data_IF_107945028320
#
_entry.id   IF_107945028320
#
_cell.length_a   1.000
_cell.length_b   1.000
_cell.length_c   1.000
_cell.angle_alpha   90.00
_cell.angle_beta   90.00
_cell.angle_gamma   90.00
#
_symmetry.space_group_name_H-M   'P 1'
#
loop_
_entity.id
_entity.type
_entity.pdbx_description
1 polymer ?
#
# COMPACT_ATOMS: atom_id res chain seq x y z
N UNK A 1 -7.10 10.48 -13.38
CA UNK A 1 -8.06 9.29 -14.23
C UNK A 1 -8.00 8.25 -13.18
N UNK A 2 -9.46 7.38 -13.86
CA UNK A 2 -9.02 6.16 -12.68
C UNK A 2 -8.78 5.23 -14.15
N UNK A 3 -7.50 4.71 -13.94
CA UNK A 3 -6.80 3.48 -14.78
C UNK A 3 -7.53 2.38 -14.48
N UNK A 4 -8.27 1.95 -15.24
CA UNK A 4 -8.76 0.66 -15.08
C UNK A 4 -7.45 -0.27 -15.18
N UNK A 5 -7.90 -1.44 -14.30
CA UNK A 5 -6.55 -2.41 -14.08
C UNK A 5 -7.33 -3.85 -14.67
N UNK A 6 -6.39 -3.72 -16.35
CA UNK A 6 -7.36 -4.76 -17.09
C UNK A 6 -6.13 -5.74 -17.19
N UNK A 7 -4.97 -5.71 -17.00
CA UNK A 7 -4.60 -6.95 -17.05
C UNK A 7 -3.49 -7.26 -15.42
N UNK A 8 -2.95 -8.27 -15.22
CA UNK A 8 -2.07 -8.10 -14.19
C UNK A 8 -0.43 -7.36 -13.81
N UNK A 9 -0.23 -7.46 -15.32
CA UNK A 9 1.05 -6.38 -15.41
C UNK A 9 0.62 -5.13 -15.02
N UNK A 10 -0.61 -4.60 -15.51
CA UNK A 10 -1.39 -3.14 -14.99
C UNK A 10 -0.92 -3.54 -13.63
N UNK A 11 -2.18 -4.46 -13.21
CA UNK A 11 -1.73 -4.09 -11.56
C UNK A 11 0.19 -4.49 -11.03
N UNK A 12 0.73 -5.17 -11.73
CA UNK A 12 2.27 -4.84 -11.02
C UNK A 12 3.40 -3.54 -11.34
N UNK A 13 2.58 -2.91 -10.94
CA UNK A 13 2.76 -1.19 -10.98
C UNK A 13 2.93 -0.81 -9.46
N UNK A 14 4.33 0.04 -9.52
CA UNK A 14 4.17 0.98 -8.02
C UNK A 14 3.41 1.39 -7.85
N UNK A 15 2.46 2.26 -8.58
CA UNK A 15 1.13 3.33 -8.64
C UNK A 15 0.25 2.35 -7.83
N UNK A 16 -0.05 1.15 -7.88
CA UNK A 16 -1.07 0.28 -7.59
C UNK A 16 -0.82 0.09 -6.39
N UNK A 17 0.20 -0.46 -5.85
CA UNK A 17 0.60 -0.63 -4.29
C UNK A 17 -0.34 -0.55 -3.40
N UNK A 18 -0.82 0.36 -3.27
CA UNK A 18 -2.11 1.03 -1.84
C UNK A 18 -3.53 0.12 -2.76
N UNK A 19 -3.56 -0.14 -4.24
CA UNK A 19 -5.01 -0.92 -4.31
C UNK A 19 -4.92 -1.83 -4.01
N UNK A 20 -3.68 -2.67 -4.01
CA UNK A 20 -3.51 -4.14 -3.64
C UNK A 20 -3.48 -4.32 -2.22
N UNK A 21 -2.95 -3.66 -1.50
CA UNK A 21 -3.20 -3.46 0.03
C UNK A 21 -4.69 -3.36 0.50
N UNK A 22 -5.65 -2.42 0.05
CA UNK A 22 -6.88 -2.31 0.36
C UNK A 22 -7.49 -3.98 -0.26
N UNK A 23 -7.34 -4.17 -1.34
CA UNK A 23 -7.62 -5.57 -1.79
C UNK A 23 -7.59 -6.73 -0.68
N UNK A 24 -6.15 -6.77 -0.68
CA UNK A 24 -5.82 -7.72 0.49
C UNK A 24 -6.43 -7.48 1.94
N UNK A 25 -6.92 -6.25 2.30
CA UNK A 25 -7.66 -5.95 3.46
C UNK A 25 -9.05 -6.39 3.56
N UNK A 26 -9.89 -6.22 2.23
CA UNK A 26 -11.18 -6.55 1.89
C UNK A 26 -11.19 -7.95 2.04
N UNK A 27 -10.63 -8.56 1.10
CA UNK A 27 -10.07 -10.69 1.30
C UNK A 27 -10.27 -10.86 2.53
N UNK A 28 -9.47 -10.74 3.52
CA UNK A 28 -8.82 -10.77 4.44
C UNK A 28 -10.07 -10.61 5.70
N UNK A 29 -10.99 -10.08 5.12
CA UNK A 29 -11.60 -9.54 6.17
C UNK A 29 -11.97 -8.56 7.20
N UNK A 30 -10.50 -7.50 6.76
CA UNK A 30 -10.42 -6.33 7.99
C UNK A 30 -11.05 -5.06 8.19
N UNK A 31 -11.46 -5.31 10.34
CA UNK A 31 -12.52 -4.41 10.22
C UNK A 31 -11.61 -3.41 10.49
N UNK A 32 -12.09 -2.01 10.35
CA UNK A 32 -11.05 -0.72 10.62
C UNK A 32 -11.96 -0.36 11.76
N UNK A 33 -12.98 -0.44 12.03
CA UNK A 33 -12.92 -0.22 13.76
C UNK A 33 -12.49 -0.85 14.97
N UNK A 34 -12.30 -2.39 14.48
CA UNK A 34 -11.72 -3.07 15.37
C UNK A 34 -10.08 -3.44 15.44
N UNK A 35 -9.66 -3.28 13.99
CA UNK A 35 -8.18 -3.15 13.63
C UNK A 35 -8.17 -4.82 13.20
N UNK A 36 -8.95 -5.62 13.21
CA UNK A 36 -8.59 -6.71 13.42
C UNK A 36 -8.94 -7.31 11.52
N UNK A 37 -8.20 -8.99 11.87
CA UNK A 37 -9.10 -9.46 10.33
C UNK A 37 -9.33 -10.71 10.63
N UNK A 38 -10.52 -11.08 9.99
CA UNK A 38 -11.11 -12.08 10.32
C UNK A 38 -10.44 -13.33 10.14
N UNK A 39 -9.34 -13.10 9.02
CA UNK A 39 -8.38 -14.06 8.58
C UNK A 39 -7.17 -13.34 8.53
N UNK A 40 -5.86 -13.30 9.43
CA UNK A 40 -5.25 -12.55 9.30
C UNK A 40 -3.77 -13.44 8.79
N UNK A 41 -3.71 -15.06 8.55
CA UNK A 41 -2.95 -15.68 8.10
C UNK A 41 -3.16 -15.35 6.32
N UNK A 42 -4.30 -15.22 5.73
CA UNK A 42 -4.59 -14.71 4.40
C UNK A 42 -3.93 -13.71 4.05
N UNK A 43 -4.18 -12.47 4.89
CA UNK A 43 -3.51 -11.16 4.76
C UNK A 43 -2.18 -11.42 4.71
N UNK A 44 -1.50 -11.79 5.32
CA UNK A 44 0.36 -12.44 5.29
C UNK A 44 0.67 -13.00 3.93
N UNK A 45 -0.01 -13.92 3.83
CA UNK A 45 -0.16 -14.75 2.63
C UNK A 45 0.34 -14.03 1.56
N UNK A 46 -1.57 -12.85 1.59
CA UNK A 46 -1.11 -12.03 0.08
C UNK A 46 -0.20 -11.37 -0.55
N UNK A 47 0.76 -10.89 0.63
CA UNK A 47 2.04 -10.29 0.47
C UNK A 47 3.12 -11.08 -0.03
N UNK A 48 3.29 -12.71 0.26
CA UNK A 48 4.33 -13.74 -0.40
C UNK A 48 4.11 -13.60 -1.18
N UNK A 49 2.46 -14.20 -1.79
CA UNK A 49 2.25 -14.70 -2.90
C UNK A 49 1.98 -13.47 -4.37
N UNK A 50 2.03 -11.80 -3.73
CA UNK A 50 2.30 -10.90 -4.66
C UNK A 50 3.92 -10.97 -5.01
N UNK A 51 4.97 -10.97 -4.01
CA UNK A 51 6.16 -11.18 -4.67
C UNK A 51 6.75 -12.36 -5.38
N UNK A 52 5.96 -13.48 -5.39
CA UNK A 52 6.73 -14.91 -5.82
C UNK A 52 5.65 -14.10 -7.69
N UNK A 53 4.47 -13.18 -7.60
CA UNK A 53 3.67 -13.22 -8.44
C UNK A 53 4.70 -12.29 -9.68
N UNK A 54 5.18 -11.20 -8.54
CA UNK A 54 6.52 -10.01 -9.39
C UNK A 54 7.59 -10.98 -9.75
N UNK A 55 8.24 -12.13 -9.44
CA UNK A 55 9.47 -13.12 -9.75
C UNK A 55 8.81 -13.44 -11.01
N UNK A 56 7.82 -13.79 -11.06
CA UNK A 56 7.24 -14.57 -12.06
C UNK A 56 6.87 -13.86 -13.52
N UNK A 57 6.65 -12.66 -13.29
CA UNK A 57 6.18 -11.81 -14.06
C UNK A 57 7.43 -11.14 -14.79
N UNK A 58 8.21 -11.03 -13.90
CA UNK A 58 9.70 -10.28 -13.90
C UNK A 58 10.53 -11.20 -14.97
N UNK A 59 10.80 -12.63 -14.92
CA UNK A 59 11.09 -13.62 -15.36
C UNK A 59 10.02 -13.65 -17.12
N UNK A 60 8.85 -13.56 -17.41
CA UNK A 60 8.19 -13.23 -18.53
C UNK A 60 8.84 -12.18 -19.70
N UNK A 61 8.95 -11.23 -18.65
CA UNK A 61 9.95 -9.98 -19.46
C UNK A 61 11.29 -9.98 -19.58
N UNK A 62 12.02 -10.81 -18.63
CA UNK A 62 13.38 -11.50 -19.43
C UNK A 62 13.38 -11.93 -20.43
N UNK A 63 12.54 -13.60 -20.29
CA UNK A 63 12.62 -14.14 -21.21
C UNK A 63 11.83 -14.17 -22.63
N UNK A 64 11.53 -12.55 -22.42
CA UNK A 64 10.46 -12.17 -23.75
C UNK A 64 9.11 -13.05 -23.99
N UNK A 65 8.94 -13.87 -23.24
CA UNK A 65 7.74 -14.85 -23.63
C UNK A 65 6.51 -14.25 -24.25
N UNK A 66 6.21 -14.59 -25.39
CA UNK A 66 5.22 -14.09 -25.69
C UNK A 66 3.57 -14.16 -25.23
N UNK A 67 3.16 -13.97 -25.08
CA UNK A 67 1.58 -13.62 -24.40
C UNK A 67 0.86 -13.15 -24.88
N UNK A 68 -0.46 -13.52 -25.28
CA UNK A 68 -1.43 -12.89 -26.27
C UNK A 68 -2.46 -11.96 -25.28
N UNK A 69 -2.35 -10.44 -26.15
CA UNK A 69 -3.07 -9.18 -25.72
C UNK A 69 -2.38 -8.50 -24.27
N UNK A 70 -0.91 -8.99 -24.57
CA UNK A 70 -0.37 -8.19 -23.60
C UNK A 70 1.38 -7.08 -24.34
N UNK A 71 1.11 -6.26 -24.01
CA UNK A 71 2.51 -5.26 -24.76
C UNK A 71 2.65 -4.47 -23.89
N UNK A 72 3.87 -4.02 -23.48
CA UNK A 72 4.62 -2.88 -23.17
C UNK A 72 6.05 -2.33 -23.80
N UNK A 73 5.82 -1.40 -23.92
CA UNK A 73 6.71 -0.65 -24.95
C UNK A 73 8.44 -0.51 -24.45
N UNK A 74 8.50 -0.72 -23.30
CA UNK A 74 9.95 -0.68 -22.82
C UNK A 74 9.97 -1.86 -21.82
N UNK A 75 11.51 -3.22 -22.32
CA UNK A 75 11.45 -4.50 -20.87
C UNK A 75 11.72 -3.32 -20.07
N UNK A 76 12.58 -2.66 -20.02
CA UNK A 76 13.57 -2.19 -19.14
C UNK A 76 12.54 -1.25 -18.35
N UNK A 77 11.87 -0.45 -18.61
CA UNK A 77 10.86 0.35 -17.75
C UNK A 77 10.03 -0.74 -16.81
N UNK A 78 9.37 -1.48 -18.06
CA UNK A 78 8.63 -2.82 -17.02
C UNK A 78 9.53 -3.49 -15.98
N UNK A 79 10.46 -3.93 -16.24
CA UNK A 79 11.33 -4.85 -14.95
C UNK A 79 11.63 -3.89 -14.21
N UNK A 80 12.10 -2.58 -14.24
CA UNK A 80 11.73 -1.66 -13.12
C UNK A 80 10.74 -1.13 -12.62
N UNK A 81 9.23 -0.81 -13.17
CA UNK A 81 8.17 -0.92 -12.53
C UNK A 81 7.87 -2.39 -11.34
N UNK A 82 7.86 -3.66 -12.17
CA UNK A 82 8.18 -4.87 -11.32
C UNK A 82 8.90 -5.24 -9.87
N UNK A 83 10.32 -4.60 -10.62
CA UNK A 83 11.27 -4.41 -9.36
C UNK A 83 11.06 -3.48 -7.89
N UNK A 84 10.51 -2.14 -8.28
CA UNK A 84 10.33 -1.50 -7.07
C UNK A 84 8.73 -2.21 -6.56
N UNK A 85 7.67 -2.30 -7.21
CA UNK A 85 6.69 -2.80 -6.77
C UNK A 85 7.04 -3.91 -5.08
N UNK A 86 7.85 -4.84 -5.86
CA UNK A 86 8.27 -6.17 -5.20
C UNK A 86 8.90 -5.34 -3.94
N UNK A 87 10.05 -4.52 -4.12
CA UNK A 87 10.72 -3.60 -2.88
C UNK A 87 9.61 -3.23 -1.96
N UNK A 88 8.67 -2.44 -2.44
CA UNK A 88 6.98 -1.73 -1.36
C UNK A 88 6.92 -3.01 -1.01
N UNK A 89 6.58 -4.23 -1.39
CA UNK A 89 5.98 -5.43 -0.56
C UNK A 89 6.71 -6.05 0.23
N UNK A 90 8.16 -5.92 0.06
CA UNK A 90 8.74 -6.66 0.68
C UNK A 90 9.20 -5.43 1.70
N UNK A 91 9.23 -3.99 1.80
CA UNK A 91 9.32 -3.39 3.23
C UNK A 91 8.08 -2.88 3.46
N UNK A 92 7.22 -2.57 2.84
CA UNK A 92 6.00 -1.81 3.17
C UNK A 92 4.62 -2.73 3.89
N UNK A 93 4.30 -4.14 3.26
CA UNK A 93 3.23 -4.77 2.86
C UNK A 93 2.49 -4.99 4.82
N UNK A 94 3.86 -5.09 5.30
CA UNK A 94 2.71 -5.40 7.02
C UNK A 94 2.73 -4.05 7.56
N UNK A 95 3.50 -3.32 7.55
CA UNK A 95 3.35 -1.64 7.97
C UNK A 95 1.61 -1.35 7.62
N UNK A 96 1.55 -1.59 6.14
CA UNK A 96 0.01 -0.83 5.60
C UNK A 96 -1.00 -2.37 6.04
N UNK A 97 -0.68 -3.38 6.13
CA UNK A 97 -1.99 -4.43 6.47
C UNK A 97 -1.97 -3.53 7.63
N UNK A 98 -0.78 -3.87 8.29
CA UNK A 98 -1.65 -2.96 10.02
C UNK A 98 -1.84 -1.76 9.92
N UNK A 99 -2.53 -1.09 9.20
CA UNK A 99 -3.16 0.34 8.59
C UNK A 99 -1.90 0.88 8.80
N UNK A 100 -0.99 1.72 7.48
CA UNK A 100 0.08 2.42 8.35
C UNK A 100 0.23 2.48 9.75
N UNK A 101 0.67 1.11 9.96
CA UNK A 101 1.20 0.84 11.20
C UNK A 101 0.41 1.65 12.65
N UNK A 102 -1.17 1.81 12.63
CA UNK A 102 -1.95 2.59 13.08
C UNK A 102 -1.54 3.75 13.45
N UNK A 103 -0.24 4.45 12.78
CA UNK A 103 0.98 5.45 12.55
C UNK A 103 0.48 6.58 11.65
N UNK A 104 -0.50 6.97 11.51
CA UNK A 104 -0.33 8.16 12.95
C UNK A 104 -0.48 8.02 14.24
N UNK A 105 -1.40 7.05 14.56
CA UNK A 105 -1.67 6.67 15.98
C UNK A 105 -1.64 7.65 16.75
N UNK A 106 -0.66 8.42 16.86
CA UNK A 106 -0.62 9.72 17.18
C UNK A 106 -0.53 10.99 15.68
N UNK A 107 -1.28 11.08 15.37
CA UNK A 107 -1.22 12.16 14.30
C UNK A 107 -1.74 13.15 15.84
N UNK A 108 -0.57 13.31 16.50
CA UNK A 108 -0.69 13.94 17.75
C UNK A 108 -2.16 13.97 18.60
N UNK A 109 -2.21 13.15 19.70
CA UNK A 109 -3.10 13.29 20.43
C UNK A 109 -2.34 14.61 21.70
N UNK A 110 -1.76 15.28 20.82
CA UNK A 110 -1.16 16.39 21.49
C UNK A 110 -0.89 17.91 20.25
N UNK A 111 -1.78 18.03 20.26
CA UNK A 111 -2.59 19.38 21.17
C UNK A 111 -0.99 19.92 21.88
N UNK A 112 -0.25 20.41 21.65
CA UNK A 112 0.44 21.54 22.26
C UNK A 112 -0.46 22.35 22.87
N UNK A 113 -0.81 22.53 23.87
CA UNK A 113 -2.00 23.06 24.35
C UNK A 113 -1.85 24.22 23.75
N UNK A 114 -2.95 25.14 23.47
CA UNK A 114 -3.80 26.52 23.07
C UNK A 114 -3.01 27.56 24.45
N UNK A 115 -2.34 28.13 23.96
CA UNK A 115 -2.23 28.76 24.91
C UNK A 115 -3.04 30.34 24.54
N UNK A 116 -4.66 29.91 25.09
CA UNK A 116 -5.64 30.55 24.50
C UNK A 116 -5.35 31.94 26.27
N UNK A 117 -5.18 33.19 25.28
CA UNK A 117 -4.94 34.29 26.46
C UNK A 117 -5.74 34.65 27.55
N UNK A 118 -5.05 34.48 28.25
CA UNK A 118 -5.55 35.05 29.98
C UNK A 118 -5.11 36.28 30.06
N UNK A 119 -5.43 37.27 28.84
CA UNK A 119 -6.39 38.69 29.29
C UNK A 119 -7.58 38.11 29.88
N UNK A 120 -8.04 38.68 31.48
CA UNK A 120 -7.91 39.91 32.10
C UNK A 120 -7.78 39.64 33.40
N UNK A 121 -6.98 40.68 34.13
CA UNK A 121 -8.14 41.51 35.33
C UNK A 121 -7.32 43.23 35.22
N UNK A 122 -7.32 43.77 34.05
CA UNK A 122 -7.29 45.17 34.25
C UNK A 122 -8.24 45.60 35.32
N UNK A 123 -7.80 45.98 37.01
CA UNK A 123 -8.68 46.98 37.36
C UNK A 123 -7.78 47.14 39.15
N UNK A 124 -7.07 47.90 39.43
CA UNK A 124 -6.62 49.82 39.37
C UNK A 124 -7.48 49.95 40.99
N UNK A 125 -6.37 51.05 41.52
CA UNK A 125 -6.43 51.71 42.48
C UNK A 125 -5.83 50.78 43.68
#
# INVERSE_FOLDING_TARGET
MNRTICTLFDALKPENFRHLVSAAKEISGYNAETKMFKAPSLALHMGTNLKILCDVALKVVIEKRHLPNLRWEDDREKKTEIKELKKLISGHWCNELSSLALKNLKEKHWEKPTELPLTSDILFN
#
